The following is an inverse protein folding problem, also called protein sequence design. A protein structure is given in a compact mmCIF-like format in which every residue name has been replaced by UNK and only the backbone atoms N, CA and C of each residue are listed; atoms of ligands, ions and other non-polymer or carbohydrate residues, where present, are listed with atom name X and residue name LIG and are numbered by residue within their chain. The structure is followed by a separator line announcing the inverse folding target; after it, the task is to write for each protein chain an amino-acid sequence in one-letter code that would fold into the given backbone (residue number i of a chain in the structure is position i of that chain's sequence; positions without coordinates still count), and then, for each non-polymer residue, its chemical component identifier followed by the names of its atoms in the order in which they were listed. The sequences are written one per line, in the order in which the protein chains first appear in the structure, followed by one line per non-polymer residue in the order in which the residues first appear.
data_IF_528518060937
#
_entry.id   IF_528518060937
#
_cell.length_a   1.000
_cell.length_b   1.000
_cell.length_c   1.000
_cell.angle_alpha   90.00
_cell.angle_beta   90.00
_cell.angle_gamma   90.00
#
_symmetry.space_group_name_H-M   'P 1'
#
loop_
_entity.id
_entity.type
_entity.pdbx_description
1 polymer ?
#
# COMPACT_ATOMS: atom_id res chain seq x y z
N UNK A 1 13.93 15.50 9.14
CA UNK A 1 14.40 16.03 8.07
C UNK A 1 14.00 14.32 7.75
N UNK A 2 12.88 13.74 6.79
CA UNK A 2 12.46 12.16 6.49
C UNK A 2 14.00 11.94 5.34
N UNK A 3 14.71 10.99 5.29
CA UNK A 3 15.68 10.78 4.37
C UNK A 3 14.78 10.77 2.96
N UNK A 4 15.67 11.20 2.05
CA UNK A 4 14.75 10.76 0.64
C UNK A 4 14.44 9.52 0.11
N UNK A 5 15.92 8.75 0.42
CA UNK A 5 15.94 7.64 0.49
C UNK A 5 14.80 6.60 0.86
N UNK A 6 14.74 6.82 2.06
CA UNK A 6 13.78 6.54 3.15
C UNK A 6 12.32 6.72 2.62
N UNK A 7 11.90 7.82 2.05
CA UNK A 7 10.58 8.15 2.05
C UNK A 7 10.02 7.44 0.04
N UNK A 8 11.55 7.25 -0.26
CA UNK A 8 11.36 6.33 -1.96
C UNK A 8 11.02 5.13 -1.51
N UNK A 9 11.95 4.72 -0.68
CA UNK A 9 11.81 2.85 -0.21
C UNK A 9 10.09 2.86 0.29
N UNK A 10 9.49 3.74 0.93
CA UNK A 10 8.71 2.86 1.64
C UNK A 10 7.43 3.43 0.40
N UNK A 11 7.80 4.38 -0.20
CA UNK A 11 6.35 4.75 -1.46
C UNK A 11 6.50 3.45 -2.29
N UNK A 12 7.87 2.76 -2.67
CA UNK A 12 7.85 1.91 -3.84
C UNK A 12 7.70 0.29 -3.01
N UNK A 13 7.28 0.44 -1.84
CA UNK A 13 6.76 -0.75 -1.02
C UNK A 13 5.15 -1.02 -0.81
N UNK A 14 4.58 0.34 -0.39
CA UNK A 14 3.36 0.77 -0.47
C UNK A 14 2.63 0.23 -2.32
N UNK A 15 3.54 0.82 -3.11
CA UNK A 15 2.59 0.41 -4.55
C UNK A 15 2.64 -0.87 -5.01
N UNK A 16 4.16 -1.30 -4.33
CA UNK A 16 4.12 -3.01 -4.27
C UNK A 16 2.89 -3.96 -4.00
N UNK A 17 2.19 -3.39 -2.52
CA UNK A 17 1.50 -3.93 -1.68
C UNK A 17 0.19 -3.48 -2.43
N UNK A 18 0.10 -2.25 -3.15
CA UNK A 18 -1.11 -1.88 -3.63
C UNK A 18 -1.15 -2.76 -5.35
N UNK A 19 -0.86 -2.88 -5.89
CA UNK A 19 -0.97 -3.68 -7.13
C UNK A 19 -0.76 -5.02 -6.89
N UNK A 20 -0.29 -5.76 -5.92
CA UNK A 20 -0.07 -7.28 -5.71
C UNK A 20 -1.24 -7.32 -5.23
N UNK A 21 -1.94 -7.09 -4.04
CA UNK A 21 -3.27 -7.24 -3.71
C UNK A 21 -4.45 -6.32 -4.44
N UNK A 22 -4.24 -5.82 -5.30
CA UNK A 22 -5.57 -4.89 -6.30
C UNK A 22 -5.69 -5.97 -6.86
N UNK A 23 -4.53 -6.88 -7.98
CA UNK A 23 -4.28 -8.03 -8.71
C UNK A 23 -5.28 -9.12 -8.00
N UNK A 24 -4.81 -9.31 -6.38
CA UNK A 24 -5.53 -10.99 -6.11
C UNK A 24 -6.76 -10.77 -5.76
N UNK A 25 -7.17 -9.65 -5.52
CA UNK A 25 -8.56 -9.24 -5.24
C UNK A 25 -9.48 -9.99 -6.72
N UNK A 26 -9.21 -10.08 -8.18
CA UNK A 26 -9.76 -10.33 -9.35
C UNK A 26 -9.84 -12.35 -9.04
N UNK A 27 -8.74 -12.73 -8.05
CA UNK A 27 -8.53 -14.20 -8.09
C UNK A 27 -9.27 -14.79 -6.60
N UNK A 28 -8.93 -14.02 -5.48
CA UNK A 28 -10.07 -14.35 -4.26
C UNK A 28 -11.01 -14.58 -4.33
N UNK A 29 -11.76 -15.94 -3.81
CA UNK A 29 -12.78 -16.04 -3.64
C UNK A 29 -13.73 -15.30 -2.57
N UNK A 30 -14.64 -14.31 -2.52
CA UNK A 30 -15.07 -13.66 -1.82
C UNK A 30 -15.74 -14.32 -0.93
N UNK A 31 -16.25 -13.56 0.62
CA UNK A 31 -16.36 -13.68 1.75
C UNK A 31 -15.60 -14.99 2.36
N UNK A 32 -14.10 -15.05 1.84
CA UNK A 32 -13.18 -15.82 2.65
C UNK A 32 -12.42 -14.73 3.48
N UNK A 33 -11.57 -15.74 4.57
CA UNK A 33 -10.64 -14.58 5.53
C UNK A 33 -10.00 -14.22 4.72
N UNK A 34 -9.05 -14.86 3.12
CA UNK A 34 -8.38 -14.65 2.66
C UNK A 34 -8.43 -13.21 2.14
N UNK A 35 -9.62 -13.10 1.27
CA UNK A 35 -10.06 -12.29 0.60
C UNK A 35 -10.54 -10.64 1.65
N UNK A 36 -10.55 -10.84 3.16
CA UNK A 36 -10.66 -10.30 4.13
C UNK A 36 -9.36 -9.10 4.50
N UNK A 37 -8.55 -10.42 4.60
CA UNK A 37 -6.95 -9.75 4.80
C UNK A 37 -6.60 -9.11 3.61
N UNK A 38 -6.38 -9.22 2.63
CA UNK A 38 -5.93 -8.57 1.01
C UNK A 38 -6.60 -7.54 1.07
N UNK A 39 -8.09 -7.42 1.55
CA UNK A 39 -8.51 -5.98 1.64
C UNK A 39 -7.80 -5.09 2.47
N UNK A 40 -7.82 -5.93 3.61
CA UNK A 40 -6.91 -4.34 4.57
C UNK A 40 -5.38 -4.57 4.68
N UNK A 41 -4.90 -5.52 3.69
CA UNK A 41 -3.21 -4.79 3.19
C UNK A 41 -3.68 -4.17 2.15
N UNK A 42 -4.86 -4.06 1.23
CA UNK A 42 -4.74 -3.17 -0.28
C UNK A 42 -4.65 -1.60 0.58
N UNK A 43 -6.03 -1.55 1.56
CA UNK A 43 -6.08 -0.27 2.32
C UNK A 43 -4.64 0.24 3.16
N UNK A 44 -4.04 -0.51 3.38
CA UNK A 44 -2.77 -0.23 4.57
C UNK A 44 -1.75 0.11 3.26
N UNK A 45 -1.37 -0.42 2.34
CA UNK A 45 -1.04 -0.19 0.98
C UNK A 45 -1.09 1.44 0.77
N UNK A 46 -2.35 1.86 0.63
CA UNK A 46 -2.87 3.35 -0.12
C UNK A 46 -2.45 4.21 1.46
N UNK A 47 -3.26 4.06 2.25
CA UNK A 47 -2.30 4.59 3.69
C UNK A 47 -0.79 4.63 3.68
N UNK A 48 0.23 3.92 3.58
CA UNK A 48 1.20 4.48 3.91
C UNK A 48 1.75 5.39 2.08
N UNK A 49 0.92 5.01 0.85
CA UNK A 49 1.53 6.02 -0.52
C UNK A 49 1.44 7.14 -0.25
N UNK A 50 -0.07 7.07 0.71
CA UNK A 50 -0.97 8.41 0.99
C UNK A 50 0.00 9.31 1.81
N UNK A 51 0.15 8.65 3.14
CA UNK A 51 1.21 9.35 4.11
C UNK A 51 2.75 9.47 3.61
N UNK A 52 3.58 9.13 3.10
CA UNK A 52 4.90 9.21 2.18
C UNK A 52 4.10 10.36 1.34
N UNK A 53 3.48 10.17 0.46
CA UNK A 53 3.30 11.72 -0.85
C UNK A 53 2.51 12.89 0.34
N UNK A 54 2.23 12.90 0.94
CA UNK A 54 1.68 13.90 1.74
C UNK A 54 3.07 14.69 2.95
N UNK A 55 3.95 13.78 2.94
CA UNK A 55 5.01 13.77 3.87
C UNK A 55 6.10 14.78 2.93
N UNK A 56 6.01 14.16 1.74
CA UNK A 56 6.69 14.70 0.68
C UNK A 56 6.61 15.97 0.45
N UNK A 57 5.30 16.28 0.06
CA UNK A 57 4.35 17.40 -0.86
C UNK A 57 4.57 18.81 0.88
N UNK A 58 4.53 18.44 1.58
CA UNK A 58 4.27 19.19 3.16
C UNK A 58 6.09 19.59 3.11
N UNK A 59 6.78 19.42 2.63
CA UNK A 59 8.46 19.72 2.73
C UNK A 59 8.75 20.59 1.93
#
# INVERSE_FOLDING_TARGET
MIDPHLGQGVFRIAVFIILVSGMLLFYLEPRTSTFIVDVLALIIGFLLAGLVTFLVRKK
#
